data_IF_014710676615
#
_entry.id   IF_014710676615
#
_cell.length_a   1.000
_cell.length_b   1.000
_cell.length_c   1.000
_cell.angle_alpha   90.00
_cell.angle_beta   90.00
_cell.angle_gamma   90.00
#
_symmetry.space_group_name_H-M   'P 1'
#
loop_
_entity.id
_entity.type
_entity.pdbx_description
1 polymer ?
#
# COMPACT_ATOMS: atom_id res chain seq x y z
N UNK A 1 41.75 -9.01 4.39
CA UNK A 1 42.83 -8.87 3.12
C UNK A 1 42.80 -6.94 3.53
N UNK A 2 42.66 -6.42 4.55
CA UNK A 2 41.82 -5.12 4.75
C UNK A 2 42.83 -4.24 5.28
N UNK A 3 43.89 -4.90 6.54
CA UNK A 3 44.68 -4.49 7.04
C UNK A 3 46.10 -4.34 6.31
N UNK A 4 47.16 -3.69 6.78
CA UNK A 4 48.27 -3.39 6.41
C UNK A 4 48.88 -2.88 7.75
N UNK A 5 50.64 -3.55 7.44
CA UNK A 5 51.68 -3.31 8.31
C UNK A 5 52.73 -2.90 7.57
N UNK A 6 53.26 -1.38 8.01
CA UNK A 6 54.47 -0.87 7.50
C UNK A 6 55.69 -1.29 7.70
N UNK A 7 56.47 -0.75 7.55
CA UNK A 7 58.18 -1.25 7.92
C UNK A 7 58.57 -0.99 9.52
N UNK A 8 57.66 0.42 9.77
CA UNK A 8 57.97 0.85 11.20
C UNK A 8 57.16 0.33 11.86
N UNK A 9 56.50 -1.09 11.76
CA UNK A 9 55.50 -1.62 12.53
C UNK A 9 54.03 -0.72 12.99
N UNK A 10 53.51 -0.11 12.01
CA UNK A 10 52.02 0.43 12.41
C UNK A 10 51.42 -0.41 11.44
N UNK A 11 50.19 -0.68 12.12
CA UNK A 11 48.86 -1.11 11.57
C UNK A 11 48.07 -0.41 11.17
N UNK A 12 47.42 -0.04 9.73
CA UNK A 12 46.44 0.57 9.52
C UNK A 12 45.68 -0.26 8.75
N UNK A 13 44.09 0.13 8.76
CA UNK A 13 43.24 -0.18 7.61
C UNK A 13 43.77 0.59 6.60
N UNK A 14 43.84 -0.76 5.27
CA UNK A 14 44.28 0.03 3.53
C UNK A 14 43.21 1.43 3.35
N UNK A 15 43.74 2.32 2.88
CA UNK A 15 43.62 3.04 1.51
C UNK A 15 41.97 2.58 0.90
N UNK A 16 40.96 3.26 1.28
CA UNK A 16 39.66 3.15 0.72
C UNK A 16 38.68 1.78 1.42
N UNK A 17 39.23 1.21 2.23
CA UNK A 17 38.46 0.72 2.97
C UNK A 17 37.79 1.16 4.46
N UNK A 18 36.67 0.94 4.82
CA UNK A 18 36.07 1.45 6.14
C UNK A 18 36.26 0.13 6.95
N UNK A 19 35.84 0.57 8.38
CA UNK A 19 35.37 -0.25 9.61
C UNK A 19 33.44 -0.18 9.37
N UNK A 20 32.72 -1.30 9.78
CA UNK A 20 31.53 -1.31 10.03
C UNK A 20 31.22 -2.27 11.07
N UNK A 21 30.63 -2.06 11.99
CA UNK A 21 30.53 -2.35 13.23
C UNK A 21 29.74 -3.82 12.99
N UNK A 22 28.37 -3.54 12.17
CA UNK A 22 27.48 -4.32 12.29
C UNK A 22 28.10 -5.53 11.16
N UNK A 23 28.73 -5.20 10.36
CA UNK A 23 29.50 -6.38 9.91
C UNK A 23 30.45 -6.54 10.49
N UNK A 24 31.35 -6.36 11.16
CA UNK A 24 32.53 -6.57 11.82
C UNK A 24 32.65 -5.90 13.24
N UNK A 25 32.37 -6.20 14.10
CA UNK A 25 32.30 -5.62 15.64
C UNK A 25 34.06 -5.60 16.21
N UNK A 26 34.84 -6.96 15.45
CA UNK A 26 36.30 -6.82 15.83
C UNK A 26 37.05 -7.63 14.75
N UNK A 27 38.27 -7.70 14.28
CA UNK A 27 39.29 -8.10 13.53
C UNK A 27 40.46 -8.65 14.54
N UNK A 28 40.61 -9.50 14.40
CA UNK A 28 41.67 -11.08 14.61
C UNK A 28 42.60 -11.22 13.83
N UNK A 29 43.97 -10.94 14.37
CA UNK A 29 45.29 -11.16 13.14
C UNK A 29 46.39 -11.77 14.14
N UNK A 30 46.82 -12.54 13.12
CA UNK A 30 48.30 -13.09 13.79
C UNK A 30 49.61 -12.06 13.13
N UNK A 31 50.00 -11.30 13.95
CA UNK A 31 51.68 -10.11 13.18
C UNK A 31 52.58 -11.45 14.18
N UNK A 32 53.29 -11.20 13.34
CA UNK A 32 54.23 -12.10 13.04
C UNK A 32 55.85 -11.64 12.76
N UNK A 33 56.63 -11.27 13.94
CA UNK A 33 57.83 -10.05 13.65
C UNK A 33 59.15 -11.07 13.09
N UNK A 34 59.80 -10.95 12.14
CA UNK A 34 61.01 -12.11 12.37
C UNK A 34 62.37 -11.29 12.06
N UNK A 35 63.16 -11.78 12.90
CA UNK A 35 64.90 -11.12 12.77
C UNK A 35 65.60 -11.60 11.27
N UNK A 36 66.75 -10.87 11.16
CA UNK A 36 67.71 -11.34 10.19
C UNK A 36 67.91 -12.64 10.11
N UNK A 37 68.22 -13.13 10.95
CA UNK A 37 68.52 -14.61 11.34
C UNK A 37 67.61 -15.88 10.97
N UNK A 38 66.07 -15.10 10.70
CA UNK A 38 64.76 -16.23 10.61
C UNK A 38 64.56 -16.35 11.68
N UNK A 39 64.32 -16.27 12.79
CA UNK A 39 63.34 -16.46 14.18
C UNK A 39 62.11 -15.67 13.71
N UNK A 40 61.39 -16.32 14.31
CA UNK A 40 59.72 -15.63 14.29
C UNK A 40 59.62 -15.51 15.52
N UNK A 41 58.51 -14.63 16.00
CA UNK A 41 57.37 -14.63 17.19
C UNK A 41 56.19 -13.99 16.81
N UNK A 42 55.38 -15.07 16.76
CA UNK A 42 53.54 -14.60 16.59
C UNK A 42 53.37 -14.06 17.54
N UNK A 43 52.38 -12.87 17.99
CA UNK A 43 51.02 -12.47 18.66
C UNK A 43 49.95 -12.49 18.45
N UNK A 44 48.85 -12.98 18.69
CA UNK A 44 47.44 -12.59 18.41
C UNK A 44 47.22 -10.67 18.58
N UNK A 45 47.04 -10.31 17.94
CA UNK A 45 46.10 -8.86 18.25
C UNK A 45 44.66 -8.96 17.84
N UNK A 46 43.78 -8.32 18.43
CA UNK A 46 42.27 -7.75 18.36
C UNK A 46 42.26 -6.36 18.34
N UNK A 47 41.79 -6.26 17.39
CA UNK A 47 41.10 -4.83 17.20
C UNK A 47 39.69 -4.36 17.09
N UNK A 48 38.88 -4.00 17.94
CA UNK A 48 37.77 -3.65 17.84
C UNK A 48 37.30 -2.30 17.14
N UNK A 49 35.98 -2.37 16.83
CA UNK A 49 35.67 -1.63 16.16
C UNK A 49 34.46 -0.98 17.46
N UNK A 50 34.42 0.58 17.31
CA UNK A 50 33.43 1.10 17.71
C UNK A 50 32.20 1.46 17.29
N UNK A 51 31.14 0.98 18.29
CA UNK A 51 29.83 1.46 17.53
C UNK A 51 29.32 2.49 17.35
N UNK A 52 28.12 3.56 16.20
CA UNK A 52 28.29 4.37 15.79
C UNK A 52 27.08 4.41 15.43
N UNK A 53 26.35 5.69 16.41
CA UNK A 53 24.44 5.42 15.72
C UNK A 53 24.69 5.66 14.43
N UNK A 54 24.24 4.91 13.85
CA UNK A 54 23.96 5.11 12.38
C UNK A 54 21.87 5.44 11.94
N UNK A 55 21.79 5.75 11.01
CA UNK A 55 20.07 6.14 11.15
C UNK A 55 19.76 4.98 10.04
N UNK A 56 18.39 4.56 10.18
CA UNK A 56 17.48 3.77 9.47
C UNK A 56 18.16 4.19 7.68
N UNK A 57 18.58 2.97 7.43
CA UNK A 57 18.83 3.61 5.98
C UNK A 57 17.58 2.83 4.72
N UNK A 58 16.87 2.13 5.04
CA UNK A 58 16.13 1.64 4.63
C UNK A 58 14.66 1.47 5.09
N UNK A 59 13.15 1.76 4.16
CA UNK A 59 12.20 1.61 4.43
C UNK A 59 11.88 0.86 3.16
N UNK A 60 11.27 -0.42 2.83
CA UNK A 60 10.49 -0.72 1.84
C UNK A 60 9.46 -1.95 1.21
N UNK A 61 8.39 -1.73 0.33
CA UNK A 61 7.73 -2.60 0.44
C UNK A 61 8.11 -4.15 0.06
N UNK A 62 7.89 -4.75 0.38
CA UNK A 62 8.13 -6.12 0.18
C UNK A 62 6.46 -6.74 -0.53
N UNK A 63 6.87 -7.01 -2.06
CA UNK A 63 5.63 -6.78 -3.12
C UNK A 63 5.16 -8.15 -3.00
N UNK A 64 5.11 -9.10 -2.51
CA UNK A 64 4.55 -10.36 -2.40
C UNK A 64 3.45 -11.15 -0.93
N UNK A 65 2.86 -9.79 -0.43
CA UNK A 65 2.27 -10.11 0.51
C UNK A 65 0.50 -11.29 0.26
N UNK A 66 -0.09 -11.43 1.25
CA UNK A 66 -1.27 -12.25 0.52
C UNK A 66 -2.17 -11.07 -0.18
N UNK A 67 -2.80 -9.73 0.71
CA UNK A 67 -3.08 -9.12 -0.08
C UNK A 67 -2.82 -8.45 -1.13
N UNK A 68 -1.68 -8.38 -1.67
CA UNK A 68 -1.17 -7.71 -3.39
C UNK A 68 -1.98 -8.10 -4.18
N UNK A 69 -2.29 -7.42 -5.10
CA UNK A 69 -3.34 -7.31 -6.06
C UNK A 69 -2.74 -7.03 -7.62
N UNK A 70 -2.42 -6.20 -8.05
CA UNK A 70 -1.21 -5.87 -9.10
C UNK A 70 -0.63 -4.41 -8.88
N UNK A 71 0.08 -4.44 -9.74
CA UNK A 71 0.54 -3.04 -9.86
C UNK A 71 0.07 -2.44 -11.16
N UNK A 72 -0.56 -0.84 -10.82
CA UNK A 72 -0.99 -0.15 -11.87
C UNK A 72 -0.07 0.84 -12.33
N UNK A 73 -0.45 1.16 -13.89
CA UNK A 73 0.06 2.78 -14.37
C UNK A 73 -0.82 3.39 -15.21
N UNK A 74 -0.52 4.48 -14.34
CA UNK A 74 -1.88 5.19 -15.04
C UNK A 74 -1.27 6.79 -14.35
N UNK A 75 -2.97 7.63 -14.59
CA UNK A 75 -2.50 8.84 -14.06
C UNK A 75 -3.20 9.00 -12.89
N UNK A 76 -2.70 10.11 -12.38
CA UNK A 76 -2.96 10.07 -10.76
C UNK A 76 -2.72 11.33 -10.40
N UNK A 77 -3.57 12.32 -9.43
CA UNK A 77 -3.82 13.49 -9.13
C UNK A 77 -2.78 13.69 -7.50
N UNK A 78 -2.14 14.60 -7.93
CA UNK A 78 -1.55 15.15 -6.77
C UNK A 78 -1.27 16.14 -6.68
N UNK A 79 -0.70 16.53 -4.72
CA UNK A 79 -0.67 18.42 -4.33
C UNK A 79 0.69 18.29 -4.69
N UNK A 80 0.87 19.36 -5.00
CA UNK A 80 2.31 20.37 -5.31
C UNK A 80 2.77 20.60 -3.54
N UNK A 81 3.99 21.76 -3.80
CA UNK A 81 4.07 22.53 -2.53
C UNK A 81 3.45 23.45 -1.95
N UNK A 82 2.79 23.91 -2.96
CA UNK A 82 1.95 25.28 -2.97
C UNK A 82 0.32 24.93 -2.68
N UNK A 83 0.08 23.26 -2.31
CA UNK A 83 -1.40 22.89 -2.27
C UNK A 83 -2.24 22.76 -3.59
N UNK A 84 -1.66 23.18 -4.62
CA UNK A 84 -2.22 22.76 -5.93
C UNK A 84 -1.93 21.31 -6.34
N UNK A 85 -3.31 21.35 -6.82
CA UNK A 85 -3.55 19.38 -7.61
C UNK A 85 -2.93 20.15 -9.06
N UNK A 86 -2.42 19.00 -9.04
CA UNK A 86 -1.72 18.64 -10.75
C UNK A 86 -1.84 17.14 -10.95
N UNK A 87 -2.05 17.11 -12.20
CA UNK A 87 -2.16 15.25 -13.00
C UNK A 87 -0.76 15.25 -13.38
N UNK A 88 -0.54 14.01 -12.84
CA UNK A 88 1.05 13.46 -13.00
C UNK A 88 0.64 11.47 -13.63
N UNK A 89 0.52 12.20 -15.10
CA UNK A 89 0.54 11.24 -16.38
C UNK A 89 1.85 9.70 -15.83
N UNK A 90 1.33 8.49 -16.61
CA UNK A 90 2.51 7.71 -16.30
C UNK A 90 2.98 7.62 -14.82
N UNK A 91 2.26 6.98 -14.16
CA UNK A 91 2.62 6.79 -12.83
C UNK A 91 2.29 5.36 -12.26
N UNK A 92 3.17 4.72 -12.01
CA UNK A 92 3.01 3.32 -11.08
C UNK A 92 2.72 3.71 -9.38
N UNK A 93 1.88 2.77 -9.26
CA UNK A 93 1.04 2.80 -8.01
C UNK A 93 0.46 1.07 -7.68
N UNK A 94 0.97 0.79 -6.50
CA UNK A 94 0.65 -0.51 -5.71
C UNK A 94 -0.79 -0.52 -5.19
N UNK A 95 -1.79 -1.68 -5.81
CA UNK A 95 -3.23 -1.70 -5.31
C UNK A 95 -2.96 -2.84 -4.19
N UNK A 96 -3.48 -2.83 -3.22
CA UNK A 96 -3.57 -3.84 -1.86
C UNK A 96 -5.32 -3.53 -1.84
N UNK A 97 -5.55 -5.23 -1.88
CA UNK A 97 -6.93 -5.60 -1.79
C UNK A 97 -6.62 -5.56 -0.11
N UNK A 98 -8.14 -5.15 0.10
CA UNK A 98 -8.64 -4.67 1.84
C UNK A 98 -9.92 -5.62 1.60
N UNK A 99 -9.90 -7.45 2.13
CA UNK A 99 -10.50 -8.43 2.23
C UNK A 99 -12.27 -7.71 3.07
N UNK A 100 -13.21 -8.08 2.80
CA UNK A 100 -14.44 -7.60 3.69
C UNK A 100 -13.78 -8.16 5.34
N UNK A 101 -14.22 -7.41 6.30
CA UNK A 101 -13.71 -7.66 7.57
C UNK A 101 -15.06 -7.28 8.56
N UNK A 102 -14.77 -8.00 9.82
CA UNK A 102 -15.61 -7.73 10.87
C UNK A 102 -15.25 -6.31 11.12
N UNK A 103 -15.62 -5.49 11.89
CA UNK A 103 -15.20 -4.04 12.90
C UNK A 103 -14.29 -4.84 13.86
N UNK A 104 -14.16 -6.19 14.80
CA UNK A 104 -13.43 -6.37 15.23
C UNK A 104 -12.00 -7.09 14.55
N UNK A 105 -11.75 -6.84 13.61
CA UNK A 105 -11.02 -7.45 12.47
C UNK A 105 -9.40 -6.55 12.23
N UNK A 106 -8.89 -6.79 12.38
CA UNK A 106 -7.32 -6.12 11.68
C UNK A 106 -7.08 -6.83 10.46
N UNK A 107 -6.46 -6.17 9.63
CA UNK A 107 -6.91 -6.74 8.06
C UNK A 107 -4.98 -6.36 7.64
N UNK A 108 -4.32 -7.52 7.74
CA UNK A 108 -2.75 -7.97 6.99
C UNK A 108 -3.19 -6.44 5.77
N UNK A 109 -1.69 -5.94 5.23
CA UNK A 109 -1.89 -5.00 4.01
C UNK A 109 -1.07 -5.43 3.05
N UNK A 110 0.15 -5.11 3.77
CA UNK A 110 1.64 -5.85 3.11
C UNK A 110 2.41 -6.00 4.45
N UNK A 111 4.31 -6.35 4.12
CA UNK A 111 4.88 -5.99 5.02
C UNK A 111 6.15 -5.00 4.38
N UNK A 112 6.84 -4.08 5.15
CA UNK A 112 7.62 -3.33 4.74
C UNK A 112 8.84 -3.57 5.57
N UNK A 113 10.17 -4.06 4.64
CA UNK A 113 11.12 -4.53 4.73
C UNK A 113 12.00 -3.35 5.40
N UNK A 114 12.43 -3.65 6.91
CA UNK A 114 13.27 -2.21 7.27
C UNK A 114 14.94 -2.79 7.07
N UNK A 115 15.37 -1.80 6.74
CA UNK A 115 17.42 -1.90 7.04
C UNK A 115 17.69 -0.35 7.96
N UNK A 116 17.81 -1.40 9.16
CA UNK A 116 18.26 -0.26 9.99
C UNK A 116 19.50 -1.13 11.13
N UNK A 117 21.04 -0.20 10.81
CA UNK A 117 22.02 -1.00 11.30
C UNK A 117 22.24 -1.47 12.94
N UNK A 118 21.27 -0.61 13.50
CA UNK A 118 21.17 -0.39 15.07
C UNK A 118 20.18 -0.74 15.23
N UNK A 119 19.14 -0.95 14.53
CA UNK A 119 17.75 -0.86 15.06
C UNK A 119 17.53 0.23 15.62
N UNK A 120 16.49 0.04 16.05
CA UNK A 120 15.13 1.27 16.74
C UNK A 120 14.65 0.69 17.97
N UNK A 121 14.43 1.15 19.13
CA UNK A 121 13.58 0.94 20.23
C UNK A 121 12.21 1.01 19.74
N UNK A 122 11.79 1.99 18.71
CA UNK A 122 10.47 1.97 18.55
C UNK A 122 10.73 2.92 16.93
N UNK A 123 9.72 2.30 16.18
CA UNK A 123 9.33 2.77 14.82
C UNK A 123 7.99 3.02 14.43
N UNK A 124 8.00 4.50 14.24
CA UNK A 124 6.80 4.76 13.79
C UNK A 124 5.78 4.79 12.44
N UNK A 125 4.71 4.36 12.54
CA UNK A 125 4.09 4.17 10.73
C UNK A 125 3.88 5.47 10.89
N UNK A 126 4.04 6.31 9.23
CA UNK A 126 3.11 7.41 9.36
C UNK A 126 2.67 7.58 8.12
N UNK A 127 1.17 7.56 7.50
CA UNK A 127 0.29 7.46 6.47
C UNK A 127 -0.25 8.90 6.14
N UNK A 128 -0.04 9.19 4.84
CA UNK A 128 -0.55 10.12 4.82
C UNK A 128 -1.09 10.05 3.41
N UNK A 129 -2.24 10.51 2.86
CA UNK A 129 -3.43 10.86 1.41
C UNK A 129 -2.05 11.44 0.68
N UNK A 130 -1.96 11.93 -0.63
CA UNK A 130 -1.43 12.50 -1.69
C UNK A 130 -1.95 13.88 -1.01
N UNK A 131 -2.96 14.17 -0.83
CA UNK A 131 -3.93 15.38 -0.16
C UNK A 131 -3.47 15.76 1.22
N UNK A 132 -2.16 15.63 2.15
CA UNK A 132 -1.71 15.60 3.30
C UNK A 132 -2.34 15.41 3.99
N UNK A 133 -3.64 14.76 4.22
CA UNK A 133 -4.04 14.58 5.64
C UNK A 133 -3.15 13.08 5.53
N UNK A 134 -2.89 13.57 7.56
CA UNK A 134 -2.74 12.48 8.03
C UNK A 134 -4.15 11.52 8.60
N UNK A 135 -3.46 9.86 7.94
CA UNK A 135 -4.50 9.05 8.58
C UNK A 135 -3.69 7.98 9.40
N UNK A 136 -2.69 8.23 9.85
CA UNK A 136 -1.56 7.05 10.29
C UNK A 136 -2.16 6.45 11.84
N UNK A 137 -3.07 7.16 12.71
CA UNK A 137 -4.49 6.39 13.65
C UNK A 137 -5.49 5.07 12.77
N UNK A 138 -5.50 4.94 11.78
CA UNK A 138 -6.09 3.88 10.97
C UNK A 138 -5.11 2.62 11.07
N UNK A 139 -3.55 2.75 10.70
CA UNK A 139 -2.97 2.05 10.72
C UNK A 139 -2.08 1.54 11.50
N UNK A 140 -1.72 0.15 11.64
CA UNK A 140 -0.66 -0.11 12.85
C UNK A 140 0.78 -0.98 11.90
N UNK A 141 1.66 -0.83 12.36
CA UNK A 141 3.45 -1.99 11.98
C UNK A 141 3.31 -1.95 13.09
N UNK A 142 3.19 -3.79 12.63
CA UNK A 142 4.22 -4.86 13.45
C UNK A 142 5.67 -4.59 13.39
N UNK A 143 6.56 -3.72 14.20
CA UNK A 143 7.82 -3.49 14.22
C UNK A 143 8.81 -4.67 14.30
N UNK A 144 8.06 -6.01 14.89
CA UNK A 144 8.87 -6.83 14.60
C UNK A 144 8.89 -8.10 13.11
N UNK A 145 8.01 -7.94 12.50
CA UNK A 145 7.93 -8.27 11.14
C UNK A 145 7.40 -7.46 10.22
N UNK A 146 7.35 -5.93 10.15
CA UNK A 146 7.49 -5.36 9.27
C UNK A 146 5.49 -4.99 8.44
N UNK A 147 5.17 -5.90 9.31
CA UNK A 147 3.65 -6.02 8.70
C UNK A 147 3.21 -5.11 9.29
N UNK A 148 1.84 -4.80 8.40
CA UNK A 148 1.60 -3.11 8.21
C UNK A 148 -0.13 -3.65 8.25
N UNK A 149 -1.14 -3.39 9.04
CA UNK A 149 -2.47 -3.53 9.06
C UNK A 149 -3.44 -2.45 9.03
N UNK A 150 -4.13 -2.63 8.37
CA UNK A 150 -5.97 -1.86 8.55
C UNK A 150 -6.29 -2.35 10.28
N UNK A 151 -6.31 -1.13 10.92
CA UNK A 151 -6.88 -1.57 12.90
C UNK A 151 -8.28 -2.25 12.57
N UNK A 152 -8.36 -2.88 13.52
CA UNK A 152 -10.12 -3.12 14.20
C UNK A 152 -10.88 -1.69 14.16
N UNK A 153 -11.95 -2.04 13.58
CA UNK A 153 -13.20 -0.78 13.38
C UNK A 153 -12.66 0.12 12.28
N UNK A 154 -11.17 0.41 12.01
CA UNK A 154 -10.82 1.34 11.02
C UNK A 154 -11.34 0.92 9.57
N UNK A 155 -11.93 2.27 8.87
CA UNK A 155 -12.12 2.12 7.71
C UNK A 155 -11.62 3.39 7.14
N UNK A 156 -11.15 3.53 5.66
CA UNK A 156 -10.03 4.43 5.25
C UNK A 156 -11.64 5.17 4.30
N UNK A 157 -12.56 5.78 4.95
CA UNK A 157 -13.14 6.76 3.84
C UNK A 157 -13.07 7.86 3.64
N UNK A 158 -12.08 8.02 2.22
CA UNK A 158 -12.48 9.67 1.23
C UNK A 158 -13.06 9.96 0.95
N UNK A 159 -14.19 9.30 1.28
CA UNK A 159 -15.94 10.37 0.65
C UNK A 159 -15.84 11.52 1.60
N UNK A 160 -15.76 11.48 2.82
CA UNK A 160 -15.12 13.12 3.72
C UNK A 160 -13.94 13.66 3.68
N UNK A 161 -13.31 12.95 3.16
CA UNK A 161 -11.77 13.89 3.24
C UNK A 161 -12.02 14.86 1.89
N UNK A 162 -11.45 16.37 2.42
CA UNK A 162 -11.17 17.90 1.46
C UNK A 162 -10.29 17.28 1.27
N UNK A 163 -10.20 16.35 0.08
CA UNK A 163 -9.08 16.09 -1.37
C UNK A 163 -10.23 16.12 -2.45
N UNK A 164 -11.65 15.84 -2.08
CA UNK A 164 -12.44 16.52 -2.96
C UNK A 164 -13.26 17.25 -2.00
N UNK A 165 -13.61 18.61 -1.97
CA UNK A 165 -14.56 18.73 -0.81
C UNK A 165 -15.59 18.64 -1.35
N UNK A 166 -16.53 17.30 -1.10
CA UNK A 166 -18.16 17.19 -1.02
C UNK A 166 -18.52 18.07 0.31
N UNK A 167 -18.93 19.86 -0.04
CA UNK A 167 -19.21 20.79 1.26
C UNK A 167 -20.10 21.30 0.42
N UNK A 168 -21.09 20.86 -0.19
CA UNK A 168 -22.54 22.16 -0.35
C UNK A 168 -22.31 23.30 -1.24
N UNK A 169 -21.78 23.02 -2.52
CA UNK A 169 -21.41 23.84 -3.48
C UNK A 169 -22.37 24.08 -5.28
N UNK A 170 -23.44 22.90 -5.76
CA UNK A 170 -23.75 22.62 -6.75
C UNK A 170 -23.33 22.87 -7.85
N UNK A 171 -21.81 22.34 -8.11
CA UNK A 171 -21.51 22.91 -9.36
C UNK A 171 -20.46 21.35 -9.76
N UNK A 172 -20.22 20.58 -11.09
CA UNK A 172 -19.80 19.48 -11.46
C UNK A 172 -18.31 19.24 -11.22
N UNK A 173 -17.81 17.91 -11.52
CA UNK A 173 -16.60 17.53 -11.23
C UNK A 173 -16.34 17.16 -12.68
N UNK A 174 -14.41 17.61 -12.60
CA UNK A 174 -13.83 16.96 -14.03
C UNK A 174 -12.79 15.78 -13.72
N UNK A 175 -13.06 15.00 -14.15
CA UNK A 175 -12.10 13.82 -14.37
C UNK A 175 -12.08 13.75 -15.98
N UNK A 176 -10.42 13.60 -16.57
CA UNK A 176 -10.21 13.16 -17.34
C UNK A 176 -11.28 13.49 -18.58
N UNK A 177 -11.42 14.55 -19.24
CA UNK A 177 -11.44 15.10 -20.77
C UNK A 177 -12.88 14.21 -21.24
N UNK A 178 -14.13 14.34 -20.69
CA UNK A 178 -15.58 13.96 -21.28
C UNK A 178 -16.29 14.53 -19.97
N UNK A 179 -17.26 14.90 -20.61
CA UNK A 179 -18.66 15.12 -19.33
C UNK A 179 -19.08 13.93 -18.82
N UNK A 180 -19.33 13.74 -18.04
CA UNK A 180 -19.52 12.72 -16.30
C UNK A 180 -19.70 11.55 -16.89
N UNK A 181 -18.63 10.72 -16.75
CA UNK A 181 -18.28 9.21 -16.41
C UNK A 181 -17.98 8.84 -15.24
N UNK A 182 -18.73 8.39 -14.05
CA UNK A 182 -18.57 8.16 -13.05
C UNK A 182 -17.73 6.93 -12.64
N UNK A 183 -17.10 6.49 -13.12
CA UNK A 183 -16.24 5.18 -13.23
C UNK A 183 -14.85 4.91 -12.81
N UNK A 184 -14.47 6.59 -13.51
CA UNK A 184 -12.79 6.91 -13.32
C UNK A 184 -12.42 7.88 -12.31
N UNK A 185 -13.29 7.74 -11.44
CA UNK A 185 -12.63 9.04 -10.02
C UNK A 185 -11.67 8.28 -9.15
N UNK A 186 -11.45 6.70 -9.11
CA UNK A 186 -11.60 5.93 -7.52
C UNK A 186 -10.00 6.02 -7.36
N UNK A 187 -8.91 6.81 -7.91
CA UNK A 187 -8.03 6.45 -7.18
C UNK A 187 -7.14 7.21 -5.84
N UNK A 188 -7.12 6.76 -4.81
CA UNK A 188 -6.90 7.47 -3.69
C UNK A 188 -5.36 6.72 -3.08
N UNK A 189 -4.21 7.58 -3.29
CA UNK A 189 -3.09 7.15 -3.40
C UNK A 189 -3.01 7.24 -1.97
N UNK A 190 -2.02 6.27 -0.93
CA UNK A 190 -1.29 6.57 0.21
C UNK A 190 0.27 6.49 0.10
N UNK A 191 0.78 7.81 0.91
CA UNK A 191 2.10 7.37 1.34
C UNK A 191 2.50 7.30 2.72
N UNK A 192 3.59 6.20 2.43
CA UNK A 192 3.73 5.60 3.98
C UNK A 192 5.45 5.91 4.53
N UNK A 193 5.54 6.02 5.65
CA UNK A 193 6.68 6.79 5.95
C UNK A 193 7.20 6.04 7.09
N UNK A 194 8.46 5.71 7.28
CA UNK A 194 8.52 5.24 9.06
C UNK A 194 9.68 6.30 9.74
N UNK A 195 8.90 6.42 10.72
CA UNK A 195 10.28 6.97 11.29
C UNK A 195 10.70 6.69 12.94
N UNK A 196 11.80 6.85 13.22
CA UNK A 196 12.59 6.26 14.24
C UNK A 196 13.22 7.38 15.19
N UNK A 197 14.27 7.12 15.80
CA UNK A 197 15.20 8.05 16.30
C UNK A 197 16.32 8.98 15.29
N UNK A 198 16.20 8.44 14.90
CA UNK A 198 17.14 9.22 13.76
C UNK A 198 16.53 9.94 12.27
N UNK A 199 15.04 10.01 12.60
CA UNK A 199 14.60 10.66 11.84
C UNK A 199 13.24 9.72 10.66
N UNK A 200 12.27 10.53 9.63
CA UNK A 200 11.69 9.98 8.61
C UNK A 200 12.13 9.41 8.03
N UNK A 201 12.16 8.56 6.96
CA UNK A 201 12.63 7.30 5.90
C UNK A 201 11.02 7.12 5.42
N UNK A 202 11.32 7.65 3.81
CA UNK A 202 9.99 7.26 3.11
C UNK A 202 10.31 5.74 2.62
N UNK A 203 8.99 4.99 2.36
CA UNK A 203 8.62 3.54 2.17
C UNK A 203 9.06 3.75 0.56
N UNK A 204 9.48 2.99 0.24
CA UNK A 204 9.92 2.76 -1.21
C UNK A 204 9.18 1.40 -1.95
N UNK A 205 9.69 1.18 -3.54
CA UNK A 205 9.42 0.06 -4.46
C UNK A 205 10.75 -0.84 -3.94
N UNK A 206 10.54 -1.89 -3.12
CA UNK A 206 11.82 -2.87 -2.97
C UNK A 206 12.69 -2.11 -2.77
N UNK A 207 14.19 -2.65 -3.18
CA UNK A 207 15.26 -2.17 -3.55
C UNK A 207 15.60 -1.06 -4.53
N UNK A 208 14.25 -0.18 -5.06
CA UNK A 208 15.14 0.31 -6.23
C UNK A 208 14.47 1.95 -5.40
N UNK A 209 15.35 3.08 -5.75
CA UNK A 209 15.43 4.28 -5.54
C UNK A 209 14.27 5.02 -6.84
N UNK A 210 14.07 4.29 -7.97
CA UNK A 210 13.82 4.80 -9.41
C UNK A 210 12.48 5.37 -8.91
N UNK A 211 11.71 5.05 -8.28
CA UNK A 211 10.17 5.20 -8.86
C UNK A 211 9.69 5.50 -7.14
N UNK A 212 10.45 6.70 -6.64
CA UNK A 212 9.76 7.19 -5.30
C UNK A 212 8.39 8.73 -5.67
N UNK A 213 7.93 8.58 -4.67
CA UNK A 213 7.45 7.94 -3.54
C UNK A 213 6.66 6.74 -3.68
N UNK A 214 6.22 5.84 -3.30
CA UNK A 214 6.14 4.54 -3.25
C UNK A 214 4.38 4.92 -3.38
N UNK A 215 3.68 5.02 -4.17
CA UNK A 215 1.62 5.46 -4.31
C UNK A 215 1.36 4.24 -3.73
N UNK A 216 0.64 4.00 -2.87
CA UNK A 216 -0.68 3.04 -2.15
C UNK A 216 -1.76 2.91 -1.70
N UNK A 217 -2.48 2.39 -3.05
CA UNK A 217 -3.88 2.28 -3.30
C UNK A 217 -4.77 0.98 -2.51
N UNK A 218 -5.43 1.57 -1.73
CA UNK A 218 -6.20 -0.04 -1.10
C UNK A 218 -7.47 0.03 -1.93
N UNK A 219 -7.83 -1.01 -2.23
CA UNK A 219 -8.63 -1.58 -3.38
C UNK A 219 -9.98 -1.85 -1.73
N UNK A 220 -10.92 -1.95 -1.66
CA UNK A 220 -11.86 -2.33 -0.60
C UNK A 220 -12.43 -3.29 -1.47
N UNK A 221 -12.47 -4.68 -0.99
CA UNK A 221 -13.39 -6.28 -1.73
C UNK A 221 -15.10 -5.41 -0.72
N UNK A 222 -15.73 -5.14 -1.40
CA UNK A 222 -17.12 -5.54 -0.48
C UNK A 222 -17.36 -4.78 0.91
N UNK A 223 -17.32 -3.31 0.99
CA UNK A 223 -17.38 -3.17 2.24
C UNK A 223 -18.76 -3.31 3.76
N UNK A 224 -19.50 -4.02 3.52
CA UNK A 224 -20.47 -4.32 4.02
C UNK A 224 -20.68 -5.64 4.92
N UNK A 225 -20.32 -5.43 6.23
CA UNK A 225 -20.14 -6.41 6.46
C UNK A 225 -21.99 -7.48 7.06
N UNK A 226 -22.77 -7.35 6.18
CA UNK A 226 -24.43 -7.69 5.85
C UNK A 226 -24.38 -8.65 4.89
N UNK A 227 -23.44 -8.92 4.06
CA UNK A 227 -23.78 -9.64 2.92
C UNK A 227 -24.49 -9.00 1.57
N UNK A 228 -24.58 -8.05 1.62
CA UNK A 228 -24.71 -6.98 0.64
C UNK A 228 -23.98 -6.16 -0.37
N UNK A 229 -24.22 -6.80 -1.51
CA UNK A 229 -23.55 -5.99 -2.86
C UNK A 229 -23.41 -4.14 -2.56
N UNK A 230 -22.20 -3.78 -2.24
CA UNK A 230 -22.26 -2.02 -2.75
C UNK A 230 -21.53 -1.90 -3.83
N UNK A 231 -22.58 -1.41 -4.70
CA UNK A 231 -22.85 -0.71 -5.73
C UNK A 231 -22.06 0.30 -5.74
N UNK A 232 -20.86 0.21 -5.73
CA UNK A 232 -19.62 1.71 -5.62
C UNK A 232 -18.05 0.95 -5.91
N UNK A 233 -18.17 -0.26 -5.46
CA UNK A 233 -17.31 -0.96 -6.61
C UNK A 233 -17.87 -1.89 -7.77
N UNK A 234 -17.67 -1.13 -9.03
CA UNK A 234 -17.85 -2.11 -10.52
C UNK A 234 -17.05 -3.20 -10.21
N UNK A 235 -17.35 -4.01 -10.05
CA UNK A 235 -16.76 -5.81 -10.44
C UNK A 235 -16.45 -5.36 -11.54
N UNK A 236 -15.27 -5.66 -12.08
CA UNK A 236 -14.22 -5.85 -13.50
C UNK A 236 -15.29 -6.60 -14.04
N UNK A 237 -16.44 -6.87 -13.34
CA UNK A 237 -17.71 -8.51 -14.14
C UNK A 237 -19.50 -8.07 -13.83
N UNK A 238 -19.07 -7.04 -12.88
CA UNK A 238 -20.98 -6.76 -12.22
C UNK A 238 -21.29 -5.09 -13.14
N UNK A 239 -20.66 -4.77 -14.32
CA UNK A 239 -21.12 -4.24 -15.17
C UNK A 239 -22.60 -4.33 -15.32
N UNK A 240 -23.60 -3.86 -14.96
CA UNK A 240 -25.05 -3.62 -15.25
C UNK A 240 -24.72 -2.78 -16.80
N UNK A 241 -24.14 -3.66 -17.90
CA UNK A 241 -24.13 -3.19 -19.26
C UNK A 241 -25.46 -2.78 -19.91
N UNK A 242 -25.46 -1.74 -19.73
CA UNK A 242 -26.87 -0.97 -20.82
C UNK A 242 -26.40 -1.45 -22.03
N UNK A 243 -26.65 -2.28 -22.77
CA UNK A 243 -26.54 -2.67 -24.01
C UNK A 243 -28.09 -2.98 -24.34
N UNK A 244 -28.86 -1.47 -24.85
CA UNK A 244 -29.82 -1.57 -25.77
C UNK A 244 -31.17 -2.47 -25.90
N UNK A 245 -31.32 -3.14 -23.99
CA UNK A 245 -32.63 -3.39 -24.03
C UNK A 245 -34.10 -2.62 -24.80
N UNK A 246 -34.74 -3.21 -25.63
CA UNK A 246 -35.85 -2.83 -26.14
C UNK A 246 -36.90 -3.26 -24.91
N UNK A 247 -37.06 -3.60 -24.40
CA UNK A 247 -37.54 -4.14 -23.34
C UNK A 247 -37.34 -3.24 -21.48
N UNK A 248 -36.16 -2.56 -21.44
CA UNK A 248 -35.81 -1.90 -20.37
C UNK A 248 -36.55 -0.26 -20.61
N UNK A 249 -37.74 0.35 -19.77
CA UNK A 249 -38.40 1.48 -19.64
C UNK A 249 -38.63 2.18 -17.90
N UNK A 250 -37.66 1.30 -17.66
CA UNK A 250 -37.64 2.09 -16.16
C UNK A 250 -36.75 2.21 -15.07
N UNK A 251 -36.74 2.94 -14.64
CA UNK A 251 -35.98 3.40 -13.77
C UNK A 251 -35.26 2.64 -12.18
N UNK A 252 -34.31 2.19 -11.86
CA UNK A 252 -34.42 1.23 -10.73
C UNK A 252 -33.97 2.28 -9.82
N UNK A 253 -35.17 2.13 -8.93
CA UNK A 253 -35.88 2.93 -7.52
C UNK A 253 -35.62 1.99 -6.46
N UNK A 254 -34.85 1.07 -6.39
CA UNK A 254 -34.66 0.40 -4.85
C UNK A 254 -33.60 -0.66 -5.19
N UNK A 255 -32.67 -1.03 -5.08
CA UNK A 255 -31.61 -2.50 -5.07
C UNK A 255 -31.14 -3.23 -3.68
N UNK A 256 -31.43 -4.45 -3.13
CA UNK A 256 -30.84 -5.41 -2.60
C UNK A 256 -30.33 -6.68 -2.87
N UNK A 257 -29.14 -7.00 -2.06
CA UNK A 257 -28.21 -7.97 -2.56
C UNK A 257 -27.90 -8.60 -1.75
N UNK A 258 -26.61 -10.10 -1.95
CA UNK A 258 -26.06 -10.63 -1.07
C UNK A 258 -25.97 -11.35 -0.08
N UNK A 259 -27.98 -11.41 0.00
CA UNK A 259 -28.23 -13.25 0.56
C UNK A 259 -28.73 -13.82 -0.87
N UNK A 260 -28.38 -15.31 -0.33
CA UNK A 260 -28.72 -16.56 -1.31
C UNK A 260 -30.24 -16.93 -1.05
N UNK A 261 -31.02 -16.27 -2.07
CA UNK A 261 -32.33 -16.38 -1.81
C UNK A 261 -32.84 -17.37 -2.81
N UNK A 262 -32.19 -17.66 -3.30
CA UNK A 262 -32.60 -19.08 -4.82
C UNK A 262 -31.55 -20.43 -4.27
N UNK A 263 -31.07 -19.99 -2.57
CA UNK A 263 -30.85 -21.32 -2.41
C UNK A 263 -29.25 -22.11 -3.00
N UNK A 264 -28.88 -21.34 -4.08
CA UNK A 264 -27.76 -22.22 -4.63
C UNK A 264 -26.17 -22.01 -4.28
N UNK A 265 -26.29 -21.62 -3.06
CA UNK A 265 -24.60 -21.09 -2.42
C UNK A 265 -24.30 -19.78 -3.09
N UNK A 266 -24.97 -19.34 -3.65
CA UNK A 266 -24.24 -17.94 -4.54
C UNK A 266 -25.27 -16.61 -4.06
N UNK A 267 -24.74 -15.72 -3.53
CA UNK A 267 -25.59 -14.61 -3.26
C UNK A 267 -26.27 -13.80 -4.56
N UNK A 268 -27.93 -13.81 -3.96
CA UNK A 268 -28.34 -12.93 -5.24
C UNK A 268 -28.74 -11.36 -5.25
N UNK A 269 -29.46 -10.76 -6.29
CA UNK A 269 -29.77 -9.53 -6.63
C UNK A 269 -30.93 -9.58 -6.42
N UNK A 270 -31.81 -8.30 -5.94
CA UNK A 270 -33.00 -7.98 -6.21
C UNK A 270 -33.02 -6.89 -6.87
N UNK A 271 -33.79 -6.19 -7.57
CA UNK A 271 -34.22 -5.03 -8.32
C UNK A 271 -35.34 -4.30 -8.43
N UNK A 272 -35.37 -3.01 -7.68
CA UNK A 272 -37.31 -2.76 -7.82
C UNK A 272 -37.14 -1.41 -9.04
N UNK A 273 -37.62 -1.97 -10.08
CA UNK A 273 -37.78 -0.98 -11.25
C UNK A 273 -39.03 -0.61 -11.43
N UNK A 274 -38.80 0.93 -11.12
CA UNK A 274 -40.09 1.60 -12.08
C UNK A 274 -40.51 2.49 -13.64
N UNK A 275 -41.38 1.70 -14.35
CA UNK A 275 -41.66 2.23 -15.51
C UNK A 275 -42.24 3.20 -15.27
N UNK A 276 -41.86 4.67 -15.76
CA UNK A 276 -42.55 6.17 -15.69
C UNK A 276 -43.26 6.15 -16.92
N UNK A 277 -43.78 5.35 -17.81
CA UNK A 277 -44.57 5.37 -18.85
C UNK A 277 -45.62 4.25 -18.28
N UNK A 278 -45.61 3.26 -17.34
CA UNK A 278 -46.72 2.39 -17.08
C UNK A 278 -46.79 2.66 -15.92
N UNK A 279 -46.71 3.23 -15.21
CA UNK A 279 -46.90 3.91 -13.76
C UNK A 279 -47.13 1.85 -12.53
N UNK A 280 -46.29 1.54 -12.95
CA UNK A 280 -46.02 -0.02 -12.21
C UNK A 280 -44.39 -0.40 -11.73
N UNK A 281 -44.29 -1.22 -11.08
CA UNK A 281 -42.87 -1.18 -10.07
C UNK A 281 -42.79 -2.98 -10.50
N UNK A 282 -41.86 -3.29 -10.92
CA UNK A 282 -41.53 -4.58 -11.17
C UNK A 282 -40.33 -4.49 -10.33
N UNK A 283 -40.14 -6.60 -9.98
CA UNK A 283 -39.13 -7.15 -8.93
C UNK A 283 -38.50 -8.03 -9.84
N UNK A 284 -36.82 -7.57 -9.82
CA UNK A 284 -36.23 -9.14 -10.22
C UNK A 284 -35.49 -9.49 -9.39
N UNK A 285 -35.62 -10.53 -9.67
CA UNK A 285 -34.60 -11.71 -8.35
C UNK A 285 -33.65 -12.04 -9.37
N UNK A 286 -32.26 -11.54 -9.25
CA UNK A 286 -30.69 -12.08 -10.26
C UNK A 286 -30.47 -12.91 -9.50
N UNK A 287 -30.36 -14.54 -10.12
CA UNK A 287 -29.63 -15.62 -9.06
C UNK A 287 -27.68 -15.32 -9.38
N UNK A 288 -27.40 -15.78 -8.07
CA UNK A 288 -26.18 -15.77 -7.62
C UNK A 288 -25.03 -16.11 -8.85
N UNK A 289 -24.15 -15.72 -9.86
CA UNK A 289 -23.40 -16.25 -10.58
C UNK A 289 -24.20 -15.94 -12.16
N UNK A 290 -25.13 -15.73 -12.07
CA UNK A 290 -25.92 -15.90 -13.57
C UNK A 290 -25.77 -13.88 -14.40
N UNK A 291 -25.34 -13.99 -15.12
CA UNK A 291 -26.12 -12.59 -15.75
C UNK A 291 -27.14 -12.50 -16.33
N UNK A 292 -27.83 -11.43 -16.13
CA UNK A 292 -29.11 -11.01 -15.81
C UNK A 292 -29.94 -11.10 -17.36
N UNK A 293 -28.99 -11.01 -18.21
CA UNK A 293 -29.21 -11.21 -19.89
C UNK A 293 -29.55 -13.11 -19.85
N UNK A 294 -29.17 -13.79 -19.07
CA UNK A 294 -29.39 -15.14 -19.12
C UNK A 294 -30.52 -15.70 -18.46
N UNK A 295 -31.12 -14.77 -17.99
CA UNK A 295 -32.27 -15.55 -17.27
C UNK A 295 -33.81 -14.78 -17.79
N UNK A 296 -33.23 -13.94 -18.93
CA UNK A 296 -34.36 -13.60 -19.96
C UNK A 296 -34.57 -14.77 -21.58
N UNK A 297 -34.06 -15.71 -21.44
CA UNK A 297 -34.63 -16.55 -22.70
C UNK A 297 -35.30 -17.74 -22.48
#
# INVERSE_FOLDING_TARGET
>A
RFFEINAEGVLKLKDGFQADYERDASYQFNITALNDAGDSLTTIMTVTVEDVAEAMEKASLHAWGKNYYRLAYDTIWLKDSEDAWYETSNQFYQIIKVPEKNSSDEIYLFTIDLVDPDGSATYNLIVKSVSGSDVSDLFRLDASTGAVYLKAGASVEFETSTGHYHAGTGALSYGHNGPDDPITDSVRPLVFSIEDDSGEQLVTWGDSAINNPLYVVLEFGDTSDDGSLEIGHTLEASEIYETWSYYWNGTIILSAGGKDITGDGIADAVFILHDEDYDYIEVYLVPGGNRFEDLQS
#
